data_IF_186651413872
#
_entry.id   IF_186651413872
#
_cell.length_a   1.000
_cell.length_b   1.000
_cell.length_c   1.000
_cell.angle_alpha   90.00
_cell.angle_beta   90.00
_cell.angle_gamma   90.00
#
_symmetry.space_group_name_H-M   'P 1'
#
loop_
_entity.id
_entity.type
_entity.pdbx_description
1 polymer ?
#
# COMPACT_ATOMS: atom_id res chain seq x y z
N UNK A 1 -5.40 -8.89 7.70
CA UNK A 1 -5.30 -9.57 8.95
C UNK A 1 -4.47 -9.52 9.88
N UNK A 2 -4.62 -8.71 11.30
CA UNK A 2 -3.65 -8.39 12.48
C UNK A 2 -3.78 -9.25 13.77
N UNK A 3 -3.23 -9.84 14.30
CA UNK A 3 -4.16 -10.48 15.22
C UNK A 3 -3.54 -9.24 16.84
N UNK A 4 -4.43 -9.27 17.30
CA UNK A 4 -5.06 -7.65 17.47
C UNK A 4 -4.53 -8.40 19.14
N UNK A 5 -5.21 -9.73 19.34
CA UNK A 5 -4.61 -10.41 20.85
C UNK A 5 -3.57 -10.60 22.11
N UNK A 6 -2.52 -10.36 20.44
CA UNK A 6 -0.74 -10.37 21.22
C UNK A 6 -0.16 -9.26 20.80
N UNK A 7 0.90 -9.37 21.65
CA UNK A 7 2.00 -8.28 21.81
C UNK A 7 3.44 -8.40 21.64
N UNK A 8 3.89 -8.45 20.76
CA UNK A 8 3.79 -7.76 19.36
C UNK A 8 2.74 -8.39 19.07
N UNK A 9 1.68 -7.41 18.03
CA UNK A 9 0.95 -7.52 17.03
C UNK A 9 1.45 -8.02 15.90
N UNK A 10 1.13 -9.47 15.40
CA UNK A 10 1.41 -10.33 13.81
C UNK A 10 0.32 -10.51 12.95
N UNK A 11 0.90 -10.38 12.03
CA UNK A 11 -0.32 -10.70 10.89
C UNK A 11 -1.40 -12.22 11.10
N UNK A 12 -2.12 -12.43 10.82
CA UNK A 12 -3.12 -13.49 11.14
C UNK A 12 -3.38 -14.06 9.51
N UNK A 13 -3.23 -12.88 8.61
CA UNK A 13 -3.07 -13.77 6.96
C UNK A 13 -2.09 -13.50 6.41
N UNK A 14 -0.98 -13.96 6.07
CA UNK A 14 0.09 -13.53 5.33
C UNK A 14 -0.33 -13.99 4.45
N UNK A 15 0.48 -12.78 2.84
CA UNK A 15 -0.09 -13.04 1.70
C UNK A 15 1.21 -12.46 0.50
N UNK A 16 1.94 -13.10 0.06
CA UNK A 16 2.53 -12.01 -0.74
C UNK A 16 2.64 -11.11 -1.96
N UNK A 17 3.18 -9.99 -1.96
CA UNK A 17 2.76 -9.07 -3.02
C UNK A 17 3.77 -9.23 -3.80
N UNK A 18 3.50 -9.29 -5.47
CA UNK A 18 4.37 -10.04 -6.15
C UNK A 18 4.63 -8.30 -6.86
N UNK A 19 3.70 -7.50 -7.00
CA UNK A 19 3.63 -6.23 -7.80
C UNK A 19 5.14 -5.60 -7.53
N UNK A 20 5.95 -5.40 -6.18
CA UNK A 20 6.70 -4.10 -6.00
C UNK A 20 7.65 -5.19 -5.33
N UNK A 21 9.31 -4.77 -5.86
CA UNK A 21 10.15 -5.46 -5.41
C UNK A 21 10.43 -4.61 -4.14
N UNK A 22 10.14 -3.39 -3.85
CA UNK A 22 10.28 -2.66 -2.61
C UNK A 22 9.08 -2.07 -2.35
N UNK A 23 9.15 -1.79 -1.18
CA UNK A 23 8.00 -1.12 -0.98
C UNK A 23 8.59 0.13 0.36
N UNK A 24 8.70 1.38 0.07
CA UNK A 24 8.48 2.13 1.42
C UNK A 24 7.97 2.11 2.38
N UNK A 25 6.76 2.51 1.93
CA UNK A 25 5.91 2.83 3.02
C UNK A 25 4.36 2.05 2.49
N UNK A 26 3.51 1.62 3.12
CA UNK A 26 1.94 2.08 3.07
C UNK A 26 0.89 2.57 3.80
N UNK A 27 -0.26 2.77 3.32
CA UNK A 27 -1.26 3.57 4.08
C UNK A 27 -2.71 2.70 3.58
N UNK A 28 -3.36 2.13 4.41
CA UNK A 28 -4.70 2.01 4.50
C UNK A 28 -5.47 2.81 5.36
N UNK A 29 -6.59 2.97 4.69
CA UNK A 29 -7.50 3.97 5.28
C UNK A 29 -9.24 3.36 4.46
N UNK A 30 -10.31 4.27 4.89
CA UNK A 30 -11.79 4.62 4.11
C UNK A 30 -11.74 4.41 2.39
N UNK A 31 -10.19 4.97 2.09
CA UNK A 31 -10.48 4.87 0.44
C UNK A 31 -9.30 3.53 -0.40
N UNK A 32 -8.87 2.75 0.93
CA UNK A 32 -8.17 1.68 0.70
C UNK A 32 -7.12 1.58 0.74
N UNK A 33 -5.97 1.02 0.00
CA UNK A 33 -4.39 0.93 0.15
C UNK A 33 -3.76 2.01 -0.40
N UNK A 34 -2.84 2.37 -0.18
CA UNK A 34 -1.59 3.06 -1.08
C UNK A 34 -0.81 2.88 -0.37
N UNK A 35 0.23 2.14 -1.46
CA UNK A 35 2.01 1.81 -1.55
C UNK A 35 2.19 2.34 -2.55
N UNK A 36 3.51 3.07 -1.62
CA UNK A 36 4.09 4.35 -1.94
C UNK A 36 5.93 3.41 -2.04
N UNK A 37 6.48 3.64 -3.81
CA UNK A 37 7.51 2.96 -3.68
C UNK A 37 8.49 4.40 -4.26
N UNK A 38 9.73 4.60 -3.78
CA UNK A 38 10.21 6.03 -4.40
C UNK A 38 9.59 7.03 -4.55
N UNK A 39 9.38 8.10 -5.19
CA UNK A 39 8.58 9.56 -5.07
C UNK A 39 7.35 9.41 -5.61
N UNK A 40 6.83 7.77 -6.29
CA UNK A 40 5.56 7.98 -6.37
C UNK A 40 4.17 6.43 -5.53
N UNK A 41 3.50 6.90 -5.61
CA UNK A 41 2.54 5.98 -4.95
C UNK A 41 1.45 5.24 -5.89
N UNK A 42 0.64 3.91 -5.32
CA UNK A 42 -0.19 3.72 -5.93
C UNK A 42 -1.46 2.85 -5.16
N UNK A 43 -2.64 3.15 -5.55
CA UNK A 43 -3.96 3.21 -4.72
C UNK A 43 -4.43 1.50 -5.28
N UNK A 44 -5.01 1.17 -4.55
CA UNK A 44 -5.94 -0.08 -4.68
C UNK A 44 -6.80 -0.34 -3.57
N UNK A 45 -8.37 -0.46 -4.68
CA UNK A 45 -9.65 -0.40 -3.01
C UNK A 45 -9.46 -0.97 -2.49
N UNK A 46 -9.05 -2.36 -1.80
CA UNK A 46 -8.52 -2.84 -1.37
C UNK A 46 -7.07 -3.91 -1.00
N UNK A 47 -7.04 -4.15 0.18
CA UNK A 47 -6.02 -5.24 0.42
C UNK A 47 -6.09 -6.60 -0.04
N UNK A 48 -7.40 -6.90 -0.87
CA UNK A 48 -6.96 -8.26 -1.48
C UNK A 48 -6.97 -7.37 -2.96
N UNK A 49 -7.22 -6.64 -3.49
CA UNK A 49 -6.78 -6.05 -4.84
C UNK A 49 -5.12 -5.64 -4.66
N UNK A 50 -4.64 -4.98 -3.92
CA UNK A 50 -3.35 -5.15 -3.51
C UNK A 50 -2.65 -6.90 -4.13
N UNK A 51 -3.05 -7.97 -3.49
CA UNK A 51 -2.60 -9.37 -3.41
C UNK A 51 -3.01 -9.69 -4.72
N UNK A 52 -4.03 -9.08 -5.12
CA UNK A 52 -4.58 -10.35 -6.32
C UNK A 52 -4.08 -9.61 -7.66
N UNK A 53 -3.98 -8.66 -7.61
CA UNK A 53 -3.26 -7.62 -8.73
C UNK A 53 -2.29 -8.07 -9.89
N UNK A 54 -2.32 -7.81 -10.89
CA UNK A 54 -1.16 -8.41 -11.95
C UNK A 54 -0.44 -7.89 -12.36
N UNK A 55 -0.86 -6.36 -12.50
CA UNK A 55 -0.56 -4.77 -13.07
C UNK A 55 -0.55 -3.83 -11.86
N UNK A 56 0.33 -2.91 -11.80
CA UNK A 56 0.37 -1.83 -11.26
C UNK A 56 -0.46 -0.89 -11.85
N UNK A 57 -1.36 -0.30 -10.69
CA UNK A 57 -2.61 0.84 -11.13
C UNK A 57 -1.80 1.62 -11.69
N UNK A 58 -2.76 3.19 -11.99
CA UNK A 58 -2.00 4.55 -12.16
C UNK A 58 -0.68 4.82 -11.29
N UNK A 59 0.18 5.48 -11.85
CA UNK A 59 1.46 5.87 -10.91
C UNK A 59 1.13 7.28 -10.68
N UNK A 60 0.85 7.38 -9.22
CA UNK A 60 0.93 9.01 -8.55
C UNK A 60 1.90 9.51 -7.84
N UNK A 61 2.23 11.23 -7.55
CA UNK A 61 3.35 11.18 -7.24
C UNK A 61 2.98 12.00 -5.94
N UNK A 62 3.60 11.79 -4.83
CA UNK A 62 3.56 11.56 -3.38
C UNK A 62 4.07 13.39 -2.99
N UNK A 63 4.80 13.50 -3.48
CA UNK A 63 4.76 15.45 -3.38
C UNK A 63 3.66 16.11 -3.89
N UNK A 64 3.07 15.82 -4.88
CA UNK A 64 1.96 16.35 -5.44
C UNK A 64 0.69 15.95 -4.71
N UNK A 65 0.08 15.13 -4.66
CA UNK A 65 -0.58 14.39 -4.03
C UNK A 65 -1.09 14.03 -2.47
N UNK A 66 -0.02 13.73 -1.97
CA UNK A 66 -0.10 13.69 -0.68
C UNK A 66 0.43 14.55 0.54
N UNK A 67 1.34 15.72 -0.50
CA UNK A 67 1.67 16.86 0.30
C UNK A 67 1.61 18.33 -0.38
N UNK A 68 1.00 17.91 -1.38
CA UNK A 68 0.62 19.25 -1.87
C UNK A 68 1.33 20.36 -2.26
N UNK A 69 2.45 19.45 -2.74
CA UNK A 69 3.76 20.12 -3.45
C UNK A 69 4.27 20.10 -4.73
N UNK A 70 4.00 20.77 -5.66
CA UNK A 70 4.01 20.77 -6.95
C UNK A 70 5.21 21.24 -7.90
N UNK A 71 6.51 21.17 -7.19
CA UNK A 71 7.82 22.21 -7.82
C UNK A 71 8.88 21.19 -7.26
#
# INVERSE_FOLDING_TARGET
>A
DVDMSVTPRVPANQRPISLFKKVDAAMCGPGGVKVISGSHFYHFDSVMLLVASRALPEQHRVSLELFGCDH
#
